data_IF_788454711913
#
_entry.id   IF_788454711913
#
_cell.length_a   1.000
_cell.length_b   1.000
_cell.length_c   1.000
_cell.angle_alpha   90.00
_cell.angle_beta   90.00
_cell.angle_gamma   90.00
#
_symmetry.space_group_name_H-M   'P 1'
#
loop_
_entity.id
_entity.type
_entity.pdbx_description
1 polymer ?
#
# COMPACT_ATOMS: atom_id res chain seq x y z
N UNK A 1 -49.60 21.25 -45.28
CA UNK A 1 -48.83 20.56 -43.94
C UNK A 1 -47.52 21.03 -44.20
N UNK A 2 -46.93 21.59 -43.55
CA UNK A 2 -45.62 22.06 -43.16
C UNK A 2 -44.91 21.43 -42.20
N UNK A 3 -43.76 20.57 -42.55
CA UNK A 3 -43.15 19.88 -40.82
C UNK A 3 -42.01 21.13 -40.33
N UNK A 4 -42.56 21.22 -39.40
CA UNK A 4 -41.26 21.84 -38.33
C UNK A 4 -40.47 21.30 -37.22
N UNK A 5 -39.88 20.95 -38.37
CA UNK A 5 -38.28 20.51 -38.00
C UNK A 5 -37.83 21.23 -36.70
N UNK A 6 -37.96 20.70 -35.39
CA UNK A 6 -37.50 21.08 -34.15
C UNK A 6 -35.72 20.86 -34.19
N UNK A 7 -34.89 21.21 -34.58
CA UNK A 7 -33.53 20.91 -34.20
C UNK A 7 -33.53 21.44 -32.35
N UNK A 8 -32.94 20.31 -31.73
CA UNK A 8 -32.81 20.15 -30.78
C UNK A 8 -30.84 20.23 -30.55
N UNK A 9 -30.63 21.57 -30.26
CA UNK A 9 -29.13 21.98 -29.88
C UNK A 9 -29.05 21.34 -28.23
N UNK A 10 -28.32 20.39 -28.43
CA UNK A 10 -27.48 19.95 -27.19
C UNK A 10 -26.59 21.29 -26.92
N UNK A 11 -26.70 22.37 -26.13
CA UNK A 11 -25.90 23.34 -25.06
C UNK A 11 -24.73 22.11 -24.53
N UNK A 12 -23.66 22.14 -25.33
CA UNK A 12 -22.11 20.96 -24.64
C UNK A 12 -21.70 21.89 -23.96
N UNK A 13 -22.49 22.47 -22.27
CA UNK A 13 -21.91 23.27 -20.95
C UNK A 13 -21.96 21.64 -20.22
N UNK A 14 -21.46 20.73 -20.66
CA UNK A 14 -20.71 19.56 -19.35
C UNK A 14 -19.65 20.29 -18.44
N UNK A 15 -20.30 21.12 -17.53
CA UNK A 15 -19.47 21.00 -16.60
C UNK A 15 -18.86 19.74 -16.11
N UNK A 16 -18.03 19.78 -16.78
CA UNK A 16 -17.15 18.41 -16.18
C UNK A 16 -16.49 18.90 -14.92
N UNK A 17 -17.52 18.15 -14.04
CA UNK A 17 -16.59 18.12 -12.48
C UNK A 17 -15.51 17.38 -12.47
N UNK A 18 -14.53 17.26 -12.68
CA UNK A 18 -13.63 15.88 -13.10
C UNK A 18 -13.55 16.10 -11.49
N UNK A 19 -13.28 14.76 -10.93
CA UNK A 19 -13.15 14.51 -9.56
C UNK A 19 -11.48 14.76 -9.59
N UNK A 20 -10.99 15.86 -8.87
CA UNK A 20 -9.53 15.31 -8.53
C UNK A 20 -9.36 15.26 -6.81
N UNK A 21 -8.46 14.56 -6.57
CA UNK A 21 -7.75 13.80 -5.79
C UNK A 21 -6.57 14.32 -5.46
N UNK A 22 -5.79 15.26 -6.11
CA UNK A 22 -4.64 15.34 -5.92
C UNK A 22 -4.46 16.56 -4.66
N UNK A 23 -3.38 16.16 -4.10
CA UNK A 23 -3.07 16.93 -2.90
C UNK A 23 -1.40 17.41 -3.18
N UNK A 24 -1.05 18.87 -2.26
CA UNK A 24 0.01 19.65 -2.51
C UNK A 24 1.20 18.66 -1.70
N UNK A 25 1.81 17.25 -2.47
CA UNK A 25 3.02 16.55 -1.42
C UNK A 25 2.47 16.24 -0.45
N UNK A 26 3.59 15.64 0.49
CA UNK A 26 3.37 14.69 0.94
C UNK A 26 2.79 15.56 2.71
N UNK A 27 2.87 16.61 2.68
CA UNK A 27 2.95 17.08 3.80
C UNK A 27 0.76 17.23 4.02
N UNK A 28 0.35 17.51 2.80
CA UNK A 28 -0.36 17.47 2.74
C UNK A 28 -1.82 16.30 2.64
N UNK A 29 -1.27 15.11 1.95
CA UNK A 29 -1.59 14.23 1.70
C UNK A 29 -1.60 13.42 3.01
N UNK A 30 -0.45 13.73 3.93
CA UNK A 30 -0.29 12.71 5.27
C UNK A 30 -1.47 13.66 6.42
N UNK A 31 -2.04 14.93 6.11
CA UNK A 31 -2.79 15.27 6.99
C UNK A 31 -3.85 14.10 7.63
N UNK A 32 -4.15 14.64 9.00
CA UNK A 32 -4.86 13.63 9.59
C UNK A 32 -4.29 13.07 10.30
N UNK A 33 -3.41 12.29 10.37
CA UNK A 33 -2.74 11.42 10.42
C UNK A 33 -2.34 11.52 12.14
N UNK A 34 -2.46 10.92 13.06
CA UNK A 34 -1.89 11.18 14.31
C UNK A 34 -1.33 9.64 15.27
N UNK A 35 -1.07 9.96 16.08
CA UNK A 35 -0.71 8.75 17.42
C UNK A 35 -1.61 8.16 17.50
N UNK A 36 -1.52 6.50 17.86
CA UNK A 36 -1.97 5.79 17.81
C UNK A 36 -2.84 4.71 16.90
N UNK A 37 -2.68 5.77 15.98
CA UNK A 37 -3.24 5.60 14.43
C UNK A 37 -2.82 3.86 14.26
N UNK A 38 -3.64 2.93 13.01
CA UNK A 38 -2.96 2.15 12.25
C UNK A 38 -2.65 2.16 11.26
N UNK A 39 -1.43 2.19 10.56
CA UNK A 39 -0.73 2.60 9.13
C UNK A 39 -0.78 1.48 8.15
N UNK A 40 -1.26 0.95 7.16
CA UNK A 40 -0.71 -0.14 5.88
C UNK A 40 0.44 0.79 5.13
N UNK A 41 1.27 0.46 4.79
CA UNK A 41 2.65 1.04 4.26
C UNK A 41 2.98 -0.50 2.77
N UNK A 42 2.58 -0.15 1.55
CA UNK A 42 2.84 -0.70 0.55
C UNK A 42 4.47 -0.77 0.30
N UNK A 43 4.46 -2.14 -0.47
CA UNK A 43 6.06 -2.26 -0.62
C UNK A 43 6.40 -3.93 -0.23
N UNK A 44 7.32 -4.51 -0.82
CA UNK A 44 8.16 -5.30 -0.68
C UNK A 44 9.61 -5.29 -0.65
N UNK A 45 10.41 -5.53 0.34
CA UNK A 45 11.61 -5.43 0.63
C UNK A 45 11.98 -3.60 1.02
N UNK A 46 12.70 -2.90 -0.28
CA UNK A 46 12.67 -1.64 -0.28
C UNK A 46 12.19 -1.29 -2.20
N UNK A 47 11.72 -2.55 -2.48
CA UNK A 47 10.96 -2.39 -3.99
C UNK A 47 9.51 -1.78 -3.45
N UNK A 48 9.11 -0.53 -4.05
CA UNK A 48 7.65 -0.13 -4.38
C UNK A 48 7.22 0.24 -2.76
N UNK A 49 8.31 0.91 -1.90
CA UNK A 49 7.74 1.86 -0.69
C UNK A 49 7.53 3.19 -1.01
N UNK A 50 6.57 3.48 -0.24
CA UNK A 50 6.11 4.69 -0.40
C UNK A 50 7.13 6.06 0.61
N UNK A 51 8.40 6.29 -0.12
CA UNK A 51 9.54 7.05 0.11
C UNK A 51 9.17 8.36 0.76
N UNK A 52 8.56 9.01 0.02
CA UNK A 52 7.75 10.63 0.45
C UNK A 52 6.82 10.28 1.51
N UNK A 53 6.24 9.67 1.38
CA UNK A 53 5.51 9.30 2.28
C UNK A 53 5.93 9.20 4.09
N UNK A 54 6.64 8.00 3.65
CA UNK A 54 7.58 7.56 4.88
C UNK A 54 8.38 8.89 5.62
N UNK A 55 8.87 9.50 5.04
CA UNK A 55 10.03 10.55 5.31
C UNK A 55 8.94 11.75 6.37
N UNK A 56 8.35 12.20 5.28
CA UNK A 56 6.89 12.56 6.16
C UNK A 56 6.03 12.49 7.65
N UNK A 57 5.81 11.17 7.47
CA UNK A 57 5.62 10.42 8.72
C UNK A 57 6.38 10.49 9.90
N UNK A 58 8.10 10.58 9.55
CA UNK A 58 9.04 10.78 10.70
C UNK A 58 9.03 12.07 10.92
N UNK A 59 8.83 13.37 9.64
CA UNK A 59 9.04 14.44 9.88
C UNK A 59 7.82 15.21 11.32
N UNK A 60 6.38 14.65 11.14
CA UNK A 60 5.19 14.62 11.61
C UNK A 60 5.19 14.08 13.78
N UNK A 61 6.54 13.50 13.24
CA UNK A 61 7.02 13.05 14.73
C UNK A 61 5.60 11.95 15.51
N UNK A 62 5.01 11.63 15.02
CA UNK A 62 3.47 10.55 15.58
C UNK A 62 4.27 9.74 15.80
N UNK A 63 3.50 9.15 16.99
CA UNK A 63 4.26 7.72 17.72
C UNK A 63 3.07 6.45 18.14
N UNK A 64 3.36 5.52 18.58
CA UNK A 64 2.44 4.29 19.11
C UNK A 64 1.17 3.96 17.84
N UNK A 65 2.24 4.04 16.76
CA UNK A 65 1.91 3.48 15.18
C UNK A 65 1.27 2.36 15.54
N UNK A 66 0.28 1.68 14.93
CA UNK A 66 0.49 0.42 14.58
C UNK A 66 0.46 -0.09 13.35
N UNK A 67 1.87 -0.40 12.47
CA UNK A 67 1.89 -0.33 11.21
C UNK A 67 2.34 -2.11 10.28
N UNK A 68 0.97 -2.35 9.21
CA UNK A 68 1.22 -3.38 8.83
C UNK A 68 2.06 -3.14 7.16
N UNK A 69 2.95 -3.76 7.17
CA UNK A 69 3.41 -3.72 6.09
C UNK A 69 4.20 -5.20 5.93
N UNK A 70 5.02 -5.42 4.64
CA UNK A 70 5.65 -7.28 4.35
C UNK A 70 7.01 -7.27 5.39
N UNK A 71 8.00 -5.84 5.52
CA UNK A 71 8.76 -6.08 6.33
C UNK A 71 8.88 -4.43 7.13
N UNK A 72 10.04 -3.83 7.12
CA UNK A 72 10.30 -2.84 7.39
C UNK A 72 11.28 -1.94 7.35
N UNK A 73 11.81 -2.48 6.03
CA UNK A 73 13.34 -2.24 4.81
C UNK A 73 13.78 -2.79 5.64
N UNK A 74 15.38 -1.56 6.02
CA UNK A 74 16.50 -1.84 6.60
C UNK A 74 16.67 -0.70 7.12
N UNK A 75 17.86 -0.49 8.22
CA UNK A 75 18.02 0.07 9.43
C UNK A 75 17.68 1.58 8.97
N UNK A 76 18.46 2.43 7.63
CA UNK A 76 18.41 3.45 7.33
C UNK A 76 17.40 3.93 6.62
N UNK A 77 16.86 3.07 5.74
CA UNK A 77 15.21 3.13 4.98
C UNK A 77 14.37 2.89 4.97
N UNK A 78 13.08 3.55 4.46
CA UNK A 78 11.94 3.10 4.56
C UNK A 78 11.25 2.75 5.68
N UNK A 79 10.38 2.12 6.58
CA UNK A 79 10.10 1.72 7.71
C UNK A 79 10.94 1.50 8.76
N UNK A 80 12.21 1.62 8.73
CA UNK A 80 13.29 1.38 9.59
C UNK A 80 13.49 2.83 9.84
N UNK A 81 13.22 3.75 9.19
CA UNK A 81 13.68 5.52 9.53
C UNK A 81 12.46 5.64 11.22
N UNK A 82 11.43 5.01 11.46
CA UNK A 82 10.19 5.24 11.99
C UNK A 82 10.91 4.12 13.44
N UNK A 83 10.85 3.71 13.42
CA UNK A 83 11.53 2.58 13.98
C UNK A 83 12.65 3.22 14.60
N UNK A 84 13.63 3.67 14.10
CA UNK A 84 14.96 4.61 14.53
C UNK A 84 14.55 5.58 15.46
N UNK A 85 12.73 6.17 14.97
CA UNK A 85 12.69 6.89 16.11
C UNK A 85 11.22 6.78 17.34
N UNK A 86 11.20 5.61 17.48
CA UNK A 86 10.27 4.86 17.84
C UNK A 86 8.65 5.65 18.00
N UNK A 87 8.40 5.72 16.86
CA UNK A 87 7.71 6.03 16.55
C UNK A 87 6.57 5.08 16.18
N UNK A 88 7.12 3.50 15.90
CA UNK A 88 5.81 2.01 15.83
C UNK A 88 5.68 1.37 17.66
N UNK A 89 5.08 0.87 18.02
CA UNK A 89 4.44 0.11 18.99
C UNK A 89 4.57 -0.97 18.53
N UNK A 90 3.86 -1.36 17.44
CA UNK A 90 3.49 -2.39 16.80
C UNK A 90 3.61 -2.86 15.69
N UNK A 91 4.63 -3.82 15.07
CA UNK A 91 4.59 -4.14 13.69
C UNK A 91 3.62 -5.21 13.11
N UNK A 92 2.72 -5.47 12.36
CA UNK A 92 1.95 -6.55 11.45
C UNK A 92 2.70 -7.11 10.28
N UNK A 93 3.63 -7.94 10.30
CA UNK A 93 4.58 -8.31 9.46
C UNK A 93 4.88 -9.66 8.93
N UNK A 94 5.41 -9.75 7.69
CA UNK A 94 5.30 -11.27 7.52
C UNK A 94 7.24 -11.52 7.56
N UNK A 95 7.80 -10.84 7.75
CA UNK A 95 9.54 -10.93 7.69
C UNK A 95 10.50 -9.63 8.53
N UNK A 96 11.19 -10.21 9.26
CA UNK A 96 11.69 -9.07 10.26
C UNK A 96 12.88 -8.45 8.83
N UNK A 97 13.20 -8.87 7.73
CA UNK A 97 14.36 -9.05 7.05
C UNK A 97 16.03 -8.48 7.78
N UNK A 98 16.82 -7.66 6.74
CA UNK A 98 18.08 -7.34 6.93
C UNK A 98 18.02 -5.82 7.61
N UNK A 99 17.37 -5.73 9.39
CA UNK A 99 16.50 -4.58 9.83
C UNK A 99 17.25 -4.88 11.02
N UNK A 100 18.66 -4.57 11.79
CA UNK A 100 18.83 -4.73 12.49
C UNK A 100 18.48 -4.12 14.07
N UNK A 101 18.15 -3.29 13.84
CA UNK A 101 17.15 -2.28 14.79
C UNK A 101 15.69 -2.70 14.76
N UNK A 102 14.92 -3.22 14.03
CA UNK A 102 13.96 -4.17 13.78
C UNK A 102 13.78 -5.40 15.00
N UNK A 103 15.03 -6.14 14.86
CA UNK A 103 15.06 -7.32 15.14
C UNK A 103 15.72 -7.15 16.71
N UNK A 104 16.30 -6.16 17.28
CA UNK A 104 16.73 -5.97 18.85
C UNK A 104 15.16 -5.46 19.10
N UNK A 105 14.49 -4.56 18.63
CA UNK A 105 13.42 -4.03 19.25
C UNK A 105 12.67 -5.40 19.60
N UNK A 106 12.19 -6.24 18.51
CA UNK A 106 12.03 -7.37 18.76
C UNK A 106 12.52 -8.57 19.93
N UNK A 107 13.54 -8.34 19.87
CA UNK A 107 13.56 -9.25 21.09
C UNK A 107 13.95 -9.05 22.61
N UNK A 108 14.02 -7.46 22.34
CA UNK A 108 14.38 -6.69 23.61
C UNK A 108 12.62 -6.38 24.23
N UNK A 109 11.90 -6.97 23.41
CA UNK A 109 9.85 -5.96 23.61
C UNK A 109 9.77 -4.93 23.87
N UNK A 110 10.73 -3.91 23.18
CA UNK A 110 10.42 -2.77 22.64
C UNK A 110 9.45 -2.39 21.94
N UNK A 111 9.41 -3.46 20.82
CA UNK A 111 8.28 -3.41 19.93
C UNK A 111 7.38 -4.34 19.95
N UNK A 112 6.18 -4.33 20.12
CA UNK A 112 5.50 -5.59 19.50
C UNK A 112 5.16 -6.17 18.41
N UNK A 113 5.69 -7.18 18.19
CA UNK A 113 5.53 -7.90 16.49
C UNK A 113 4.57 -9.20 16.58
N UNK A 114 3.33 -9.10 15.55
CA UNK A 114 2.74 -10.28 15.36
C UNK A 114 3.43 -10.22 13.47
N UNK A 115 4.43 -11.76 13.65
CA UNK A 115 4.70 -12.12 11.98
C UNK A 115 3.24 -13.29 12.10
N UNK A 116 3.38 -13.20 10.55
CA UNK A 116 1.72 -13.73 10.13
C UNK A 116 2.68 -14.21 8.61
N UNK A 117 2.46 -15.49 8.29
CA UNK A 117 2.73 -16.09 7.04
C UNK A 117 2.77 -14.95 5.61
N UNK A 118 3.40 -15.01 5.05
CA UNK A 118 3.28 -13.78 3.52
C UNK A 118 2.22 -13.73 3.09
N UNK A 119 1.20 -15.12 2.69
CA UNK A 119 0.15 -15.15 1.73
C UNK A 119 -1.11 -14.97 2.74
N UNK A 120 -0.92 -15.05 3.96
CA UNK A 120 -1.83 -14.73 4.70
C UNK A 120 -1.82 -13.61 5.30
N UNK A 121 -0.63 -12.41 5.59
CA UNK A 121 -0.81 -11.17 5.27
C UNK A 121 -1.65 -10.64 4.50
N UNK A 122 -1.29 -10.89 2.76
CA UNK A 122 -1.67 -10.36 1.56
C UNK A 122 -3.28 -10.55 1.51
N UNK A 123 -3.70 -11.80 1.85
CA UNK A 123 -5.12 -12.11 1.81
C UNK A 123 -5.54 -11.68 3.03
N UNK A 124 -5.28 -11.63 4.69
CA UNK A 124 -5.88 -10.38 5.37
C UNK A 124 -5.92 -9.00 4.69
N UNK A 125 -5.40 -8.42 4.21
CA UNK A 125 -5.47 -6.85 3.41
C UNK A 125 -6.46 -6.92 2.68
N UNK A 126 -6.12 -8.06 1.53
CA UNK A 126 -7.35 -8.06 0.77
C UNK A 126 -8.92 -8.35 1.13
N UNK A 127 -9.02 -9.77 2.26
CA UNK A 127 -10.30 -9.58 2.95
C UNK A 127 -10.80 -8.50 3.66
N UNK A 128 -9.96 -7.50 3.87
CA UNK A 128 -10.46 -6.12 4.52
C UNK A 128 -10.89 -5.35 3.54
N UNK A 129 -10.24 -4.95 2.68
CA UNK A 129 -10.51 -4.12 1.40
C UNK A 129 -11.54 -4.69 0.69
N UNK A 130 -12.09 -5.54 0.55
CA UNK A 130 -13.12 -6.40 0.21
C UNK A 130 -14.37 -6.88 1.07
N UNK A 131 -14.61 -6.21 2.08
CA UNK A 131 -15.17 -6.45 3.25
C UNK A 131 -15.53 -7.70 3.56
N UNK A 132 -14.58 -8.60 3.65
CA UNK A 132 -15.00 -9.77 3.95
C UNK A 132 -13.96 -10.15 5.31
N UNK A 133 -14.76 -10.61 6.56
CA UNK A 133 -14.60 -10.05 7.84
C UNK A 133 -12.88 -11.22 8.46
N UNK A 134 -13.16 -12.67 7.64
CA UNK A 134 -12.19 -13.67 8.04
C UNK A 134 -12.33 -14.56 6.96
N UNK A 135 -11.44 -15.20 6.84
CA UNK A 135 -11.17 -16.71 5.86
C UNK A 135 -10.57 -17.91 7.01
N UNK A 136 -10.49 -18.94 5.89
CA UNK A 136 -9.69 -20.08 6.68
C UNK A 136 -8.41 -20.02 5.81
N UNK A 137 -7.64 -20.57 6.11
CA UNK A 137 -6.18 -21.09 5.66
C UNK A 137 -5.53 -22.38 5.96
N UNK A 138 -4.68 -22.98 4.97
CA UNK A 138 -3.79 -24.08 6.04
C UNK A 138 -2.55 -23.39 6.38
N UNK A 139 -2.06 -22.46 5.59
CA UNK A 139 -1.28 -21.76 5.99
C UNK A 139 -0.77 -21.61 8.05
N UNK A 140 0.15 -21.82 8.26
CA UNK A 140 0.22 -21.67 9.78
C UNK A 140 -0.25 -22.54 10.58
N UNK A 141 -0.97 -23.85 10.23
CA UNK A 141 -1.35 -24.73 11.20
C UNK A 141 -0.34 -25.43 11.47
N UNK A 142 -0.68 -25.95 12.81
CA UNK A 142 0.39 -26.71 13.52
C UNK A 142 1.86 -25.93 14.14
N UNK A 143 1.84 -24.86 14.15
CA UNK A 143 2.81 -23.82 14.22
C UNK A 143 2.09 -23.04 15.36
N UNK A 144 2.80 -22.36 15.90
CA UNK A 144 2.59 -21.19 16.96
C UNK A 144 1.49 -19.92 16.68
N UNK A 145 1.24 -19.99 15.24
CA UNK A 145 0.32 -18.69 14.20
C UNK A 145 -1.23 -19.25 14.50
N UNK A 146 -1.05 -20.69 15.21
CA UNK A 146 -2.43 -21.11 15.04
C UNK A 146 -2.83 -21.16 16.65
N UNK A 147 -2.45 -21.21 17.61
CA UNK A 147 -2.09 -20.85 18.93
C UNK A 147 -3.91 -19.38 19.10
N UNK A 148 -4.82 -20.38 19.47
CA UNK A 148 -5.91 -19.20 20.06
C UNK A 148 -6.89 -19.52 18.78
N UNK A 149 -6.34 -19.68 17.27
CA UNK A 149 -7.46 -19.46 16.16
C UNK A 149 -8.23 -21.28 16.27
N UNK A 150 -9.25 -20.59 15.69
CA UNK A 150 -10.44 -21.62 15.21
C UNK A 150 -9.92 -22.64 13.95
N UNK A 151 -10.18 -23.79 14.15
CA UNK A 151 -9.22 -24.84 13.44
C UNK A 151 -10.61 -25.56 12.72
N UNK A 152 -10.91 -25.34 11.29
CA UNK A 152 -11.98 -26.18 10.90
C UNK A 152 -11.29 -27.00 9.51
N UNK A 153 -12.08 -28.07 9.31
CA UNK A 153 -11.50 -28.93 8.06
C UNK A 153 -12.19 -29.10 7.01
N UNK A 154 -11.57 -28.70 6.19
CA UNK A 154 -11.90 -28.56 4.80
C UNK A 154 -11.60 -29.82 3.75
N UNK A 155 -12.05 -30.73 3.20
CA UNK A 155 -11.68 -32.12 2.52
C UNK A 155 -10.22 -32.83 2.82
N UNK A 156 -10.44 -32.80 4.59
CA UNK A 156 -8.94 -34.06 4.71
C UNK A 156 -8.71 -33.30 5.56
N UNK A 157 -8.07 -31.95 5.28
CA UNK A 157 -6.94 -30.82 5.88
C UNK A 157 -7.59 -29.83 6.89
N UNK A 158 -7.24 -29.69 7.67
CA UNK A 158 -6.98 -28.34 8.56
C UNK A 158 -6.79 -27.09 8.34
N UNK A 159 -7.35 -26.66 8.97
CA UNK A 159 -7.39 -24.78 8.61
C UNK A 159 -7.38 -23.99 9.41
N UNK A 160 -7.01 -23.19 9.45
CA UNK A 160 -7.32 -21.56 10.82
C UNK A 160 -7.93 -20.63 10.19
N UNK A 161 -8.61 -19.90 11.10
CA UNK A 161 -9.30 -18.80 11.02
C UNK A 161 -8.21 -17.55 10.53
N UNK A 162 -8.18 -17.11 10.08
CA UNK A 162 -7.30 -15.41 10.19
C UNK A 162 -8.39 -14.38 9.89
N UNK A 163 -8.78 -13.21 10.67
CA UNK A 163 -9.72 -12.14 10.63
C UNK A 163 -8.80 -11.46 9.88
N UNK A 164 -9.64 -10.81 8.94
CA UNK A 164 -9.69 -9.65 8.25
C UNK A 164 -8.39 -8.21 8.49
N UNK A 165 -7.38 -7.68 7.76
CA UNK A 165 -6.83 -6.37 8.41
C UNK A 165 -7.73 -5.36 7.62
N UNK A 166 -7.62 -3.89 8.13
CA UNK A 166 -8.14 -2.83 7.79
C UNK A 166 -7.05 -1.47 8.69
N UNK A 167 -7.01 -0.65 8.30
CA UNK A 167 -5.98 0.51 8.61
C UNK A 167 -7.19 1.85 8.47
N UNK A 168 -6.48 2.85 9.43
CA UNK A 168 -7.00 4.17 9.53
C UNK A 168 -6.53 4.40 7.91
N UNK A 169 -5.09 4.62 8.02
CA UNK A 169 -4.38 4.99 6.60
C UNK A 169 -3.49 4.11 5.56
N UNK A 170 -4.13 4.04 4.37
CA UNK A 170 -2.99 3.30 3.73
C UNK A 170 -2.09 4.27 2.58
N UNK A 171 -0.65 3.98 2.98
CA UNK A 171 0.26 4.47 2.10
C UNK A 171 0.88 3.59 1.01
N UNK A 172 0.43 3.49 -0.53
CA UNK A 172 0.76 2.89 -1.48
C UNK A 172 1.74 3.86 -2.60
N UNK A 173 2.79 3.36 -2.91
CA UNK A 173 3.56 3.95 -4.42
C UNK A 173 2.80 2.90 -5.41
N UNK A 174 3.18 3.88 -6.49
CA UNK A 174 2.41 3.40 -8.07
C UNK A 174 3.68 3.95 -8.76
N UNK A 175 3.76 4.04 -9.81
CA UNK A 175 4.70 4.23 -10.97
C UNK A 175 3.92 5.91 -11.44
N UNK A 176 2.75 4.99 -12.14
CA UNK A 176 1.70 6.64 -12.75
C UNK A 176 0.45 6.15 -12.06
N UNK A 177 0.05 7.38 -11.63
CA UNK A 177 -1.75 7.61 -11.32
C UNK A 177 -2.14 8.84 -12.09
N UNK A 178 -3.35 9.21 -12.23
CA UNK A 178 -4.37 9.46 -12.55
C UNK A 178 -5.24 10.57 -11.85
N UNK A 179 -5.31 12.05 -11.88
CA UNK A 179 -5.96 12.83 -11.24
C UNK A 179 -7.61 12.25 -10.30
N UNK A 180 -7.75 11.33 -11.03
CA UNK A 180 -8.88 9.94 -10.40
C UNK A 180 -8.66 9.74 -9.04
N UNK A 181 -7.50 9.23 -9.19
CA UNK A 181 -6.56 8.49 -8.65
C UNK A 181 -6.60 6.97 -9.10
N UNK A 182 -6.58 6.68 -10.62
CA UNK A 182 -6.28 5.04 -11.08
C UNK A 182 -4.65 5.04 -10.99
N UNK A 183 -3.88 3.77 -10.64
CA UNK A 183 -2.60 3.21 -10.27
C UNK A 183 -2.55 2.29 -10.99
N UNK A 184 -1.40 2.53 -11.59
CA UNK A 184 -0.40 1.69 -12.55
C UNK A 184 0.95 1.49 -11.99
N UNK A 185 0.76 0.54 -11.49
CA UNK A 185 2.39 0.07 -10.80
C UNK A 185 3.18 -0.89 -11.96
N UNK A 186 4.94 -0.33 -11.28
CA UNK A 186 5.96 -1.34 -12.60
C UNK A 186 6.36 -2.03 -12.22
N UNK A 187 6.22 -3.32 -12.61
CA UNK A 187 6.72 -4.90 -12.63
C UNK A 187 6.57 -5.05 -10.86
N UNK A 188 7.56 -5.70 -10.09
CA UNK A 188 7.52 -6.12 -8.48
C UNK A 188 7.05 -5.01 -8.44
N UNK A 189 7.37 -3.75 -8.11
CA UNK A 189 6.78 -2.76 -6.88
C UNK A 189 5.15 -3.00 -6.52
N UNK A 190 4.60 -3.35 -8.08
CA UNK A 190 3.05 -3.97 -7.78
C UNK A 190 2.83 -4.27 -6.51
N UNK A 191 3.42 -5.52 -5.99
CA UNK A 191 3.48 -6.34 -4.55
C UNK A 191 2.46 -6.40 -3.96
N UNK A 192 2.62 -5.41 -2.46
CA UNK A 192 0.97 -5.92 -1.65
C UNK A 192 0.71 -4.12 -1.67
N UNK A 193 1.14 -3.48 -2.41
CA UNK A 193 0.13 -1.95 -2.93
C UNK A 193 -1.21 -2.06 -2.88
N UNK A 194 -1.37 -3.18 -4.06
CA UNK A 194 -3.16 -2.82 -4.84
C UNK A 194 -4.28 -3.40 -3.26
N UNK A 195 -3.69 -4.52 -2.69
CA UNK A 195 -4.26 -4.88 -1.36
C UNK A 195 -4.17 -3.99 -0.12
N UNK A 196 -3.62 -3.35 0.07
CA UNK A 196 -3.30 -2.19 1.03
C UNK A 196 -3.69 -1.07 0.72
N UNK A 197 -3.70 -0.50 -0.68
CA UNK A 197 -4.39 0.46 -1.32
C UNK A 197 -6.25 0.35 -1.02
N UNK A 198 -6.67 -0.95 -1.01
CA UNK A 198 -8.35 -1.10 -0.61
C UNK A 198 -8.86 -1.41 0.81
N UNK A 199 -7.59 -1.30 1.40
CA UNK A 199 -8.02 -1.48 3.31
C UNK A 199 -7.55 -0.78 3.84
N UNK A 200 -7.40 0.70 3.40
CA UNK A 200 -7.12 1.57 4.23
C UNK A 200 -8.65 2.66 4.36
N UNK A 201 -9.09 3.37 5.23
CA UNK A 201 -10.14 3.98 5.07
C UNK A 201 -9.73 5.27 4.81
N UNK A 202 -8.71 5.89 4.34
CA UNK A 202 -7.94 7.09 3.75
C UNK A 202 -7.18 6.33 2.98
N UNK A 203 -7.03 6.22 1.88
CA UNK A 203 -5.72 5.73 0.87
C UNK A 203 -4.76 7.09 0.39
N UNK A 204 -3.53 6.87 0.46
CA UNK A 204 -2.73 7.41 0.33
C UNK A 204 -2.13 7.40 -1.22
N UNK A 205 -1.80 7.99 -2.24
CA UNK A 205 -1.13 7.41 -3.62
C UNK A 205 0.06 8.44 -3.43
N UNK A 206 1.46 8.43 -3.28
CA UNK A 206 2.03 8.80 -4.22
C UNK A 206 2.96 8.12 -5.76
N UNK A 207 3.23 9.36 -5.92
CA UNK A 207 3.28 8.43 -7.59
C UNK A 207 4.62 9.17 -8.41
N UNK A 208 5.12 8.34 -9.11
CA UNK A 208 6.26 8.74 -9.86
C UNK A 208 5.56 9.50 -10.90
N UNK A 209 4.73 9.67 -11.60
CA UNK A 209 4.01 10.46 -12.91
C UNK A 209 2.37 10.24 -12.50
N UNK A 210 2.30 12.11 -12.44
CA UNK A 210 0.85 12.70 -12.35
C UNK A 210 0.71 12.60 -13.84
N UNK A 211 -0.71 12.03 -13.87
CA UNK A 211 -1.29 12.41 -15.19
C UNK A 211 -2.89 13.28 -15.44
N UNK A 212 -3.68 13.72 -16.24
CA UNK A 212 -4.33 13.90 -16.07
C UNK A 212 -5.43 12.74 -16.50
N UNK A 213 -7.14 12.86 -15.45
CA UNK A 213 -8.15 11.54 -16.04
C UNK A 213 -8.09 11.56 -17.49
N UNK A 214 -8.35 10.12 -17.78
CA UNK A 214 -8.27 9.60 -18.87
C UNK A 214 -7.27 9.41 -19.88
N UNK A 215 -6.22 9.83 -19.41
CA UNK A 215 -5.12 9.35 -19.74
C UNK A 215 -4.67 8.10 -19.69
N UNK A 216 -4.71 7.81 -18.76
CA UNK A 216 -4.28 6.15 -18.76
C UNK A 216 -5.43 4.69 -19.51
N UNK A 217 -4.81 3.66 -20.06
CA UNK A 217 -5.22 2.92 -20.73
C UNK A 217 -5.97 2.23 -19.66
N UNK A 218 -7.68 1.84 -19.95
CA UNK A 218 -8.21 1.65 -18.86
C UNK A 218 -7.92 -0.14 -18.57
N UNK A 219 -7.25 -0.51 -19.67
CA UNK A 219 -6.99 -2.00 -19.34
C UNK A 219 -5.49 -2.24 -18.53
N UNK A 220 -4.66 -0.90 -18.25
CA UNK A 220 -3.63 -1.33 -17.43
C UNK A 220 -3.79 -1.01 -16.64
N UNK A 221 -4.90 -0.25 -15.92
CA UNK A 221 -5.43 0.25 -14.16
C UNK A 221 -5.09 -1.03 -12.84
N UNK A 222 -4.59 -0.87 -12.40
CA UNK A 222 -4.25 -2.05 -11.43
C UNK A 222 -5.31 -1.88 -10.24
N UNK A 223 -5.30 -0.38 -9.74
CA UNK A 223 -6.31 0.18 -8.23
C UNK A 223 -7.17 0.99 -9.16
N UNK A 224 -8.37 0.79 -9.15
CA UNK A 224 -9.12 1.69 -9.69
C UNK A 224 -9.23 2.83 -8.72
N UNK A 225 -9.58 4.08 -8.99
CA UNK A 225 -9.74 5.66 -8.30
C UNK A 225 -10.34 5.45 -7.06
N UNK A 226 -11.21 4.71 -7.32
CA UNK A 226 -12.47 4.32 -5.93
C UNK A 226 -11.69 4.25 -4.76
N UNK A 227 -10.11 3.46 -5.06
CA UNK A 227 -9.81 2.95 -3.45
C UNK A 227 -8.80 4.38 -2.95
N UNK A 228 -8.52 5.23 -3.57
CA UNK A 228 -7.49 6.31 -3.52
C UNK A 228 -8.20 7.50 -2.94
N UNK A 229 -7.91 8.30 -1.63
CA UNK A 229 -8.57 9.06 -1.24
C UNK A 229 -7.94 10.51 -1.73
N UNK A 230 -6.76 10.16 -1.56
CA UNK A 230 -5.61 11.58 -2.13
C UNK A 230 -4.63 10.68 -2.55
N UNK A 231 -4.08 11.85 -4.06
CA UNK A 231 -2.74 11.17 -4.62
C UNK A 231 -1.99 12.72 -4.85
N UNK A 232 -0.38 12.53 -5.22
CA UNK A 232 0.34 13.42 -4.91
C UNK A 232 1.80 12.57 -5.90
N UNK A 233 2.06 13.49 -6.68
CA UNK A 233 3.68 12.96 -6.88
C UNK A 233 4.84 13.37 -6.09
N UNK A 234 4.95 12.55 -6.11
CA UNK A 234 6.45 12.32 -5.20
C UNK A 234 8.24 12.60 -6.17
N UNK A 235 8.90 12.78 -5.39
CA UNK A 235 9.75 13.89 -5.92
C UNK A 235 11.49 12.95 -5.01
N UNK A 236 12.60 12.96 -5.92
CA UNK A 236 13.66 12.62 -5.41
C UNK A 236 13.82 11.02 -4.83
N UNK A 237 13.16 10.33 -5.60
CA UNK A 237 13.33 8.73 -4.97
C UNK A 237 14.54 8.43 -5.13
N UNK A 238 15.17 7.49 -4.26
CA UNK A 238 16.32 6.99 -4.01
C UNK A 238 16.35 5.45 -4.52
N UNK A 239 15.07 5.04 -4.28
CA UNK A 239 14.60 3.30 -4.93
C UNK A 239 15.88 2.37 -4.60
N UNK A 240 16.34 2.31 -3.12
CA UNK A 240 17.31 1.23 -2.93
C UNK A 240 16.79 -0.09 -3.42
N UNK A 241 17.43 -1.06 -3.08
CA UNK A 241 17.50 -2.47 -3.81
C UNK A 241 18.62 -3.24 -2.46
N UNK A 242 17.92 -4.17 -1.74
CA UNK A 242 19.16 -3.85 -0.58
C UNK A 242 20.30 -4.92 -1.03
N UNK A 243 19.79 -6.02 -2.62
CA UNK A 243 21.24 -6.65 -2.92
C UNK A 243 21.44 -5.84 -4.84
N UNK A 244 22.28 -5.44 -5.26
CA UNK A 244 22.58 -4.97 -6.58
C UNK A 244 22.72 -5.82 -7.39
N UNK A 245 21.81 -6.57 -7.84
CA UNK A 245 22.10 -8.07 -8.75
C UNK A 245 22.07 -7.56 -10.04
N UNK A 246 22.04 -6.49 -10.36
CA UNK A 246 21.74 -5.57 -11.73
C UNK A 246 22.71 -6.16 -12.62
N UNK A 247 22.27 -7.08 -13.82
CA UNK A 247 22.84 -7.52 -14.86
C UNK A 247 22.93 -6.07 -15.93
N UNK A 248 24.11 -5.40 -16.22
CA UNK A 248 23.68 -4.15 -17.38
C UNK A 248 23.03 -4.83 -18.77
N UNK A 249 21.34 -4.10 -18.99
CA UNK A 249 21.13 -4.34 -20.28
C UNK A 249 22.31 -4.83 -21.47
N UNK A 250 22.02 -6.00 -21.92
CA UNK A 250 22.83 -5.82 -23.39
C UNK A 250 22.00 -5.19 -24.28
N UNK A 251 23.08 -3.61 -24.66
CA UNK A 251 22.06 -3.08 -25.69
C UNK A 251 22.11 -4.02 -27.30
N UNK A 252 20.99 -4.51 -27.67
CA UNK A 252 20.93 -4.97 -29.04
C UNK A 252 21.51 -4.42 -29.97
N UNK A 253 23.09 -4.81 -30.32
CA UNK A 253 23.86 -4.25 -31.87
C UNK A 253 23.13 -4.30 -32.75
N UNK A 254 22.36 -3.41 -33.48
CA UNK A 254 21.45 -3.68 -34.69
C UNK A 254 22.75 -4.04 -35.55
N UNK A 255 22.25 -5.10 -35.83
CA UNK A 255 22.89 -5.70 -37.09
C UNK A 255 21.96 -5.31 -38.39
#
# INVERSE_FOLDING_TARGET
>A
MRALTTTICFNDQQNDMAISKVVTGSAAACSGVQSGMTLMLGGFGLCGIPECSIAELVRLEVNDLTCISNNAGVDDFGLGLLLQKRQIRKMISSYVGENDEFERQMLSGELEVDLIPQGSLAERCRAGGAGIPAFYTPAGFGTEVAEGKEVREFNGKPHILESALTADFAFVKAWKGDTAGNLVYKATARNFNPMMAMAGKVTIAEVEELVPEGTLNPNEIHTPGIFVQRIFQGEGYEKRIEQRTVRPRQTESNA
#
